data_IF_574748271106
#
_entry.id   IF_574748271106
#
_cell.length_a   1.000
_cell.length_b   1.000
_cell.length_c   1.000
_cell.angle_alpha   90.00
_cell.angle_beta   90.00
_cell.angle_gamma   90.00
#
_symmetry.space_group_name_H-M   'P 1'
#
loop_
_entity.id
_entity.type
_entity.pdbx_description
1 polymer ?
#
# COMPACT_ATOMS: atom_id res chain seq x y z
N UNK A 1 -1.42 13.55 -20.55
CA UNK A 1 -0.26 12.24 -20.24
C UNK A 1 -0.88 12.28 -18.45
N UNK A 2 -0.92 11.01 -18.13
CA UNK A 2 -1.10 10.90 -16.83
C UNK A 2 -0.32 10.01 -15.83
N UNK A 3 0.44 10.80 -15.07
CA UNK A 3 1.73 9.92 -14.46
C UNK A 3 1.61 9.24 -13.50
N UNK A 4 0.11 8.93 -13.05
CA UNK A 4 -0.28 8.13 -12.64
C UNK A 4 -1.69 7.56 -12.01
N UNK A 5 -1.91 6.52 -11.75
CA UNK A 5 -3.59 5.91 -11.98
C UNK A 5 -3.97 6.49 -10.51
N UNK A 6 -5.08 6.94 -10.24
CA UNK A 6 -6.16 6.66 -9.26
C UNK A 6 -6.35 5.97 -9.06
N UNK A 7 -6.42 4.51 -7.66
CA UNK A 7 -7.21 3.30 -7.61
C UNK A 7 -8.46 3.41 -6.43
N UNK A 8 -9.74 3.15 -7.14
CA UNK A 8 -10.84 3.40 -6.60
C UNK A 8 -10.53 2.19 -5.28
N UNK A 9 -11.11 3.00 -3.93
CA UNK A 9 -11.48 2.01 -2.97
C UNK A 9 -12.97 1.30 -3.06
N UNK A 10 -13.18 0.08 -3.10
CA UNK A 10 -14.80 -0.57 -3.13
C UNK A 10 -14.76 -1.31 -1.82
N UNK A 11 -16.09 -1.51 -1.28
CA UNK A 11 -16.78 -2.31 0.05
C UNK A 11 -16.00 -3.12 -0.16
N UNK A 12 -15.80 -3.97 -1.36
CA UNK A 12 -14.55 -5.54 -1.38
C UNK A 12 -13.42 -4.94 -0.43
N UNK A 13 -12.64 -4.22 -0.70
CA UNK A 13 -11.30 -3.31 -0.02
C UNK A 13 -11.83 -2.97 1.71
N UNK A 14 -13.05 -2.23 1.72
CA UNK A 14 -13.04 -1.66 3.04
C UNK A 14 -13.46 -3.15 3.94
N UNK A 15 -14.46 -3.78 3.61
CA UNK A 15 -15.00 -4.57 4.98
C UNK A 15 -13.63 -5.40 5.23
N UNK A 16 -12.82 -6.30 4.05
CA UNK A 16 -11.73 -7.19 4.84
C UNK A 16 -10.66 -6.26 5.52
N UNK A 17 -10.23 -4.78 5.17
CA UNK A 17 -9.72 -4.47 5.77
C UNK A 17 -10.13 -3.75 7.54
N UNK A 18 -11.23 -3.80 7.78
CA UNK A 18 -11.96 -3.21 8.87
C UNK A 18 -11.82 -4.68 9.59
N UNK A 19 -12.36 -5.92 9.15
CA UNK A 19 -11.83 -6.81 10.22
C UNK A 19 -10.42 -7.61 10.52
N UNK A 20 -10.05 -7.24 9.94
CA UNK A 20 -8.11 -7.69 10.30
C UNK A 20 -7.60 -6.64 11.79
N UNK A 21 -8.86 -5.78 11.96
CA UNK A 21 -8.24 -4.91 13.06
C UNK A 21 -7.36 -4.66 13.79
N UNK A 22 -6.88 -4.15 12.11
CA UNK A 22 -5.30 -3.36 12.97
C UNK A 22 -5.42 -2.16 13.46
N UNK A 23 -4.58 -1.42 14.22
CA UNK A 23 -4.40 -0.21 15.23
C UNK A 23 -4.68 1.11 14.43
N UNK A 24 -4.00 1.02 12.86
CA UNK A 24 -4.61 2.33 12.01
C UNK A 24 -5.07 1.40 10.74
N UNK A 25 -6.50 1.82 10.65
CA UNK A 25 -7.68 1.43 9.57
C UNK A 25 -6.78 2.01 8.34
N UNK A 26 -6.51 3.00 8.35
CA UNK A 26 -5.91 3.90 7.11
C UNK A 26 -4.71 2.94 6.05
N UNK A 27 -3.74 2.82 6.73
CA UNK A 27 -2.87 1.44 6.73
C UNK A 27 -2.99 -0.01 6.14
N UNK A 28 -4.20 -0.10 7.08
CA UNK A 28 -5.06 -1.14 6.76
C UNK A 28 -5.26 -1.67 5.28
N UNK A 29 -5.90 -0.65 5.06
CA UNK A 29 -7.28 -0.15 3.92
C UNK A 29 -6.08 0.15 2.45
N UNK A 30 -4.92 0.75 2.89
CA UNK A 30 -4.13 0.66 1.72
C UNK A 30 -3.13 -0.52 1.18
N UNK A 31 -2.97 -1.20 2.50
CA UNK A 31 -2.56 -2.67 2.02
C UNK A 31 -3.43 -3.58 1.74
N UNK A 32 -4.44 -4.05 1.99
CA UNK A 32 -5.38 -4.35 1.52
C UNK A 32 -5.88 -3.90 0.21
N UNK A 33 -6.15 -2.62 -0.45
CA UNK A 33 -5.86 -2.01 -1.89
C UNK A 33 -4.50 -2.16 -2.35
N UNK A 34 -3.22 -2.37 -2.16
CA UNK A 34 -2.64 -2.46 -2.68
C UNK A 34 -1.97 -4.23 -3.75
N UNK A 35 -2.61 -4.91 -2.41
CA UNK A 35 -2.53 -6.42 -3.01
C UNK A 35 -4.32 -6.85 -3.85
N UNK A 36 -5.22 -5.82 -3.91
CA UNK A 36 -6.34 -6.04 -4.66
C UNK A 36 -5.88 -5.80 -6.41
N UNK A 37 -4.93 -5.06 -6.24
CA UNK A 37 -4.64 -4.12 -7.61
C UNK A 37 -3.00 -4.61 -8.21
N UNK A 38 -2.67 -5.70 -7.39
CA UNK A 38 -1.75 -6.21 -7.59
C UNK A 38 -0.19 -5.14 -7.87
N UNK A 39 -0.17 -4.39 -7.07
CA UNK A 39 0.78 -3.56 -7.11
C UNK A 39 1.89 -4.67 -6.46
N UNK A 40 3.40 -3.41 -6.45
CA UNK A 40 4.45 -4.77 -6.19
C UNK A 40 5.17 -4.36 -5.42
N UNK A 41 5.12 -2.73 -4.95
CA UNK A 41 5.32 -2.29 -3.78
C UNK A 41 4.37 -1.09 -3.28
N UNK A 42 4.92 -0.70 -1.74
CA UNK A 42 4.29 0.80 -1.16
C UNK A 42 6.00 1.50 -1.23
N UNK A 43 5.63 2.66 -1.57
CA UNK A 43 6.65 3.37 -1.54
C UNK A 43 6.36 4.43 -0.79
N UNK A 44 7.44 4.35 0.74
CA UNK A 44 6.66 5.01 1.58
C UNK A 44 8.06 5.67 2.46
N UNK A 45 7.74 6.66 3.17
CA UNK A 45 9.13 7.42 4.14
C UNK A 45 8.74 6.16 5.38
N UNK A 46 7.42 6.16 5.38
CA UNK A 46 7.35 5.57 7.03
C UNK A 46 6.95 4.07 6.45
N UNK A 47 7.92 3.35 6.94
CA UNK A 47 7.50 1.80 6.45
C UNK A 47 7.74 0.84 7.88
N UNK A 48 7.94 1.57 9.16
CA UNK A 48 7.07 0.73 10.56
C UNK A 48 5.70 0.75 10.11
N UNK A 49 4.99 1.30 9.62
CA UNK A 49 3.78 1.02 9.91
C UNK A 49 2.89 0.25 8.73
N UNK A 50 3.94 -0.51 8.10
CA UNK A 50 3.44 -1.08 7.48
C UNK A 50 4.21 -2.81 7.37
N UNK A 51 4.97 -3.18 8.32
CA UNK A 51 5.71 -3.86 9.04
C UNK A 51 5.27 -5.14 9.12
N UNK A 52 3.93 -5.16 9.47
CA UNK A 52 3.04 -6.46 9.74
C UNK A 52 2.88 -6.56 8.17
N UNK A 53 2.58 -6.15 7.11
CA UNK A 53 1.76 -6.30 6.05
C UNK A 53 2.70 -7.29 4.95
N UNK A 54 2.36 -8.21 4.10
CA UNK A 54 2.93 -9.06 3.06
C UNK A 54 3.61 -8.60 1.51
N UNK A 55 3.19 -6.80 1.84
CA UNK A 55 3.50 -5.95 0.35
C UNK A 55 5.60 -5.62 1.08
N UNK A 56 6.01 -5.67 -0.56
CA UNK A 56 7.35 -4.89 -0.48
C UNK A 56 7.30 -3.32 -0.15
N UNK A 57 8.26 -3.19 0.89
CA UNK A 57 8.22 -1.77 1.44
C UNK A 57 9.48 -0.83 0.03
N UNK A 58 9.07 0.11 0.15
CA UNK A 58 10.37 0.82 -0.77
C UNK A 58 10.20 2.45 -0.06
N UNK A 59 11.45 2.94 0.39
CA UNK A 59 11.31 4.12 0.24
C UNK A 59 11.91 4.54 -0.34
N UNK A 60 11.53 6.61 -0.95
CA UNK A 60 11.60 7.04 -2.57
C UNK A 60 13.44 7.09 -3.18
N UNK A 61 14.16 6.97 -1.98
CA UNK A 61 15.23 6.75 -2.09
C UNK A 61 15.70 5.07 -2.81
N UNK A 62 15.31 4.54 -2.22
CA UNK A 62 15.24 2.93 -3.05
C UNK A 62 14.61 2.58 -4.39
N UNK A 63 13.52 2.99 -4.48
CA UNK A 63 13.23 3.53 -5.78
C UNK A 63 13.78 4.24 -6.79
N UNK A 64 14.47 5.07 -6.64
CA UNK A 64 15.21 5.41 -7.03
C UNK A 64 16.42 4.56 -7.91
N UNK A 65 17.36 4.38 -6.90
CA UNK A 65 17.98 3.54 -6.69
C UNK A 65 17.82 2.23 -7.83
N UNK A 66 16.76 2.13 -7.86
CA UNK A 66 16.39 0.70 -9.11
C UNK A 66 16.70 1.16 -10.42
N UNK A 67 16.29 2.11 -10.76
CA UNK A 67 16.22 3.04 -12.20
C UNK A 67 17.37 3.84 -12.61
N UNK A 68 18.47 3.72 -11.71
CA UNK A 68 19.53 4.67 -11.47
C UNK A 68 20.66 4.00 -12.47
#
# INVERSE_FOLDING_TARGET
>A
MDIAKVLTVTNEDVLPAYLQRVSDFEDCLLATCTKANQCDAIVTRNKKDFLSFWITLLSPEELLNIYS
#
